data_IF_577640988971
#
_entry.id   IF_577640988971
#
_cell.length_a   1.000
_cell.length_b   1.000
_cell.length_c   1.000
_cell.angle_alpha   90.00
_cell.angle_beta   90.00
_cell.angle_gamma   90.00
#
_symmetry.space_group_name_H-M   'P 1'
#
loop_
_entity.id
_entity.type
_entity.pdbx_description
1 polymer ?
#
# COMPACT_ATOMS: atom_id res chain seq x y z
N UNK A 1 68.08 -3.67 -10.42
CA UNK A 1 68.38 -3.79 -8.66
C UNK A 1 66.47 -3.81 -8.40
N UNK A 2 66.00 -4.87 -7.54
CA UNK A 2 64.42 -4.85 -6.94
C UNK A 2 64.06 -4.82 -7.78
N UNK A 3 62.89 -5.97 -8.01
CA UNK A 3 61.48 -6.63 -8.38
C UNK A 3 60.35 -6.13 -6.85
N UNK A 4 59.66 -4.89 -6.87
CA UNK A 4 58.42 -4.63 -5.98
C UNK A 4 57.68 -5.12 -6.65
N UNK A 5 57.39 -6.50 -5.48
CA UNK A 5 56.71 -7.46 -5.86
C UNK A 5 55.01 -7.53 -5.50
N UNK A 6 54.26 -8.58 -5.57
CA UNK A 6 52.77 -7.92 -4.93
C UNK A 6 52.08 -8.00 -3.90
N UNK A 7 53.16 -7.94 -3.12
CA UNK A 7 53.20 -7.98 -1.67
C UNK A 7 51.65 -7.15 -0.96
N UNK A 8 51.89 -5.85 -1.58
CA UNK A 8 50.68 -4.94 -1.15
C UNK A 8 49.21 -5.16 -1.72
N UNK A 9 49.13 -5.97 -2.66
CA UNK A 9 47.35 -6.48 -2.87
C UNK A 9 46.91 -7.37 -1.88
N UNK A 10 48.05 -8.28 -1.37
CA UNK A 10 47.50 -9.79 -0.34
C UNK A 10 46.99 -8.64 1.32
N UNK A 11 48.14 -7.79 1.26
CA UNK A 11 47.66 -6.98 2.77
C UNK A 11 46.64 -6.05 2.91
N UNK A 12 46.40 -5.45 1.74
CA UNK A 12 45.40 -4.95 1.73
C UNK A 12 44.02 -6.00 1.72
N UNK A 13 44.08 -7.15 0.84
CA UNK A 13 42.81 -7.92 0.65
C UNK A 13 42.73 -8.55 2.07
N UNK A 14 43.36 -8.75 2.97
CA UNK A 14 43.41 -9.54 4.36
C UNK A 14 43.32 -8.20 5.21
N UNK A 15 43.51 -6.85 5.33
CA UNK A 15 42.88 -5.78 5.83
C UNK A 15 41.62 -5.60 6.01
N UNK A 16 40.70 -5.87 4.43
CA UNK A 16 39.68 -5.69 3.96
C UNK A 16 38.74 -6.73 4.57
N UNK A 17 39.05 -7.98 4.26
CA UNK A 17 38.55 -9.07 4.93
C UNK A 17 38.44 -9.44 6.64
N UNK A 18 39.30 -8.45 7.14
CA UNK A 18 39.65 -8.71 8.61
C UNK A 18 38.68 -7.47 9.22
N UNK A 19 38.22 -6.29 8.12
CA UNK A 19 37.54 -4.92 8.61
C UNK A 19 36.11 -5.74 8.65
N UNK A 20 35.52 -6.47 7.39
CA UNK A 20 34.52 -7.02 7.13
C UNK A 20 34.00 -7.66 7.55
N UNK A 21 34.90 -8.88 8.53
CA UNK A 21 34.70 -10.05 9.52
C UNK A 21 34.49 -9.15 10.85
N UNK A 22 35.23 -7.97 11.43
CA UNK A 22 34.72 -7.37 12.25
C UNK A 22 33.18 -6.82 12.61
N UNK A 23 33.04 -6.11 11.40
CA UNK A 23 31.90 -5.45 11.06
C UNK A 23 30.85 -6.40 11.10
N UNK A 24 30.96 -7.91 10.46
CA UNK A 24 30.33 -8.59 10.74
C UNK A 24 29.37 -8.80 12.38
N UNK A 25 30.07 -9.30 12.86
CA UNK A 25 30.28 -9.27 14.43
C UNK A 25 29.77 -8.37 15.04
N UNK A 26 30.29 -7.00 14.64
CA UNK A 26 29.54 -5.51 15.20
C UNK A 26 28.00 -5.40 15.22
N UNK A 27 27.80 -5.83 13.80
CA UNK A 27 25.87 -5.97 13.26
C UNK A 27 25.30 -6.72 13.85
N UNK A 28 25.66 -8.33 14.28
CA UNK A 28 25.03 -9.27 14.99
C UNK A 28 24.69 -8.88 16.44
N UNK A 29 25.68 -8.06 16.81
CA UNK A 29 25.42 -7.45 18.46
C UNK A 29 24.96 -6.22 18.44
N UNK A 30 24.85 -5.37 17.45
CA UNK A 30 23.57 -4.19 17.47
C UNK A 30 22.01 -5.29 17.08
N UNK A 31 22.11 -6.26 16.54
CA UNK A 31 20.62 -6.83 15.90
C UNK A 31 20.29 -7.10 17.57
N UNK A 32 21.03 -8.44 17.97
CA UNK A 32 20.36 -8.42 19.08
C UNK A 32 20.72 -7.14 20.26
N UNK A 33 21.06 -6.47 20.53
CA UNK A 33 20.70 -5.69 21.54
C UNK A 33 19.23 -5.15 21.28
N UNK A 34 19.02 -4.66 19.64
CA UNK A 34 17.93 -3.84 19.50
C UNK A 34 16.53 -5.42 19.77
N UNK A 35 16.88 -6.59 19.26
CA UNK A 35 16.22 -7.28 19.40
C UNK A 35 15.66 -7.20 20.85
N UNK A 36 16.07 -7.32 21.68
CA UNK A 36 16.45 -7.53 23.16
C UNK A 36 15.68 -6.31 23.76
N UNK A 37 16.02 -5.13 23.36
CA UNK A 37 15.25 -3.65 23.58
C UNK A 37 13.31 -4.26 22.77
N UNK A 38 13.28 -4.15 21.79
CA UNK A 38 12.25 -4.95 21.56
C UNK A 38 11.07 -5.39 22.51
N UNK A 39 11.86 -6.43 22.40
CA UNK A 39 11.37 -7.71 23.58
C UNK A 39 10.72 -7.07 25.25
N UNK A 40 11.53 -6.18 25.84
CA UNK A 40 11.95 -5.82 27.02
C UNK A 40 10.36 -4.84 26.93
N UNK A 41 10.41 -3.96 25.53
CA UNK A 41 9.39 -2.91 25.35
C UNK A 41 8.07 -3.12 24.79
N UNK A 42 7.68 -4.33 23.91
CA UNK A 42 6.67 -4.93 23.94
C UNK A 42 5.75 -5.42 24.93
N UNK A 43 4.66 -4.71 24.89
CA UNK A 43 3.16 -5.35 26.53
C UNK A 43 3.34 -6.66 25.60
N UNK A 44 3.46 -7.50 26.53
CA UNK A 44 2.66 -8.32 27.13
C UNK A 44 1.42 -9.42 25.96
N UNK A 45 1.40 -9.98 25.31
CA UNK A 45 -0.17 -9.93 24.40
C UNK A 45 -1.15 -10.02 25.45
N UNK A 46 -1.76 -10.60 26.27
CA UNK A 46 -2.31 -10.44 27.36
C UNK A 46 -2.79 -8.99 27.95
N UNK A 47 -2.00 -7.82 27.96
CA UNK A 47 -2.43 -6.66 28.24
C UNK A 47 -2.77 -5.97 26.72
N UNK A 48 -2.14 -5.98 25.34
CA UNK A 48 -2.96 -6.06 24.87
C UNK A 48 -4.25 -5.88 24.22
N UNK A 49 -4.88 -7.64 24.91
CA UNK A 49 -5.78 -7.99 24.60
C UNK A 49 -6.89 -6.99 25.59
N UNK A 50 -6.44 -6.72 26.94
CA UNK A 50 -7.27 -5.88 27.61
C UNK A 50 -7.39 -3.95 27.17
N UNK A 51 -6.66 -3.86 26.28
CA UNK A 51 -6.83 -2.36 25.99
C UNK A 51 -8.33 -2.44 25.49
N UNK A 52 -8.92 -1.09 25.34
CA UNK A 52 -10.24 -0.58 24.65
C UNK A 52 -10.03 -0.52 23.09
N UNK A 53 -8.90 -0.24 23.13
CA UNK A 53 -8.68 -0.38 21.50
C UNK A 53 -8.39 -1.58 20.86
N UNK A 54 -7.93 -2.65 21.31
CA UNK A 54 -7.95 -4.19 21.13
C UNK A 54 -10.04 -4.89 20.55
N UNK A 55 -10.41 -4.14 21.35
CA UNK A 55 -11.85 -4.23 21.44
C UNK A 55 -12.25 -4.03 20.34
N UNK A 56 -12.27 -2.70 20.32
CA UNK A 56 -12.63 -1.95 18.67
C UNK A 56 -11.77 -2.69 17.61
N UNK A 57 -10.75 -2.61 17.45
CA UNK A 57 -10.22 -2.63 16.79
C UNK A 57 -9.59 -3.89 16.20
N UNK A 58 -9.23 -4.39 17.20
CA UNK A 58 -8.64 -6.31 16.87
C UNK A 58 -10.35 -7.32 16.35
N UNK A 59 -11.58 -7.09 17.50
CA UNK A 59 -12.49 -7.76 17.28
C UNK A 59 -12.94 -7.30 15.44
N UNK A 60 -12.59 -6.06 15.13
CA UNK A 60 -13.62 -6.14 13.86
C UNK A 60 -12.63 -5.98 12.61
N UNK A 61 -10.64 -5.86 12.80
CA UNK A 61 -9.92 -5.93 12.06
C UNK A 61 -9.51 -7.42 11.95
N UNK A 62 -10.07 -8.27 12.53
CA UNK A 62 -10.06 -9.72 12.24
C UNK A 62 -11.69 -10.43 11.51
N UNK A 63 -11.96 -9.66 11.11
CA UNK A 63 -13.35 -10.03 10.38
C UNK A 63 -12.81 -10.71 9.37
N UNK A 64 -13.41 -11.92 8.91
CA UNK A 64 -12.93 -12.70 7.56
C UNK A 64 -13.32 -12.20 6.48
N UNK A 65 -14.20 -11.20 6.57
CA UNK A 65 -15.06 -10.28 4.94
C UNK A 65 -13.31 -9.26 4.65
N UNK A 66 -12.77 -8.70 5.60
CA UNK A 66 -11.50 -7.93 5.44
C UNK A 66 -10.31 -7.99 4.87
N UNK A 67 -10.09 -9.58 5.12
CA UNK A 67 -9.08 -10.58 4.89
C UNK A 67 -9.33 -11.46 3.24
N UNK A 68 -10.53 -10.84 2.95
CA UNK A 68 -10.89 -11.72 1.63
C UNK A 68 -10.41 -11.37 0.36
N UNK A 69 -9.60 -12.06 -0.59
CA UNK A 69 -9.28 -12.15 -1.36
C UNK A 69 -10.44 -11.73 -2.88
N UNK A 70 -11.44 -11.84 -2.39
CA UNK A 70 -12.24 -11.52 -3.84
C UNK A 70 -11.81 -10.09 -4.47
N UNK A 71 -12.04 -10.20 -5.45
CA UNK A 71 -12.21 -8.86 -6.38
C UNK A 71 -12.62 -7.65 -6.33
N UNK A 72 -13.85 -7.95 -5.60
CA UNK A 72 -14.82 -6.56 -5.14
C UNK A 72 -14.41 -6.30 -4.03
N UNK A 73 -13.87 -7.09 -3.11
CA UNK A 73 -13.28 -6.62 -1.87
C UNK A 73 -11.77 -6.14 -1.91
N UNK A 74 -11.15 -6.67 -2.80
CA UNK A 74 -9.64 -6.01 -3.41
C UNK A 74 -10.01 -4.40 -4.02
N UNK A 75 -11.01 -4.17 -4.57
CA UNK A 75 -11.34 -3.13 -6.12
C UNK A 75 -11.83 -1.81 -4.17
N UNK A 76 -12.98 -2.58 -3.48
CA UNK A 76 -13.14 -1.57 -2.40
C UNK A 76 -12.16 -1.07 -1.91
N UNK A 77 -11.63 -1.99 -1.50
CA UNK A 77 -9.82 -1.87 -0.17
C UNK A 77 -9.14 -1.09 -1.02
N UNK A 78 -8.83 -1.02 -1.85
CA UNK A 78 -8.05 0.23 -3.34
C UNK A 78 -8.52 1.48 -3.63
N UNK A 79 -9.99 1.38 -3.63
CA UNK A 79 -10.56 2.47 -3.96
C UNK A 79 -10.44 3.34 -2.91
N UNK A 80 -11.22 2.74 -1.20
CA UNK A 80 -11.24 3.16 0.20
C UNK A 80 -9.67 3.44 0.27
N UNK A 81 -8.52 3.08 0.21
CA UNK A 81 -7.13 3.83 0.35
C UNK A 81 -6.99 4.74 0.24
N UNK A 82 -7.03 4.58 -1.34
CA UNK A 82 -6.90 5.78 -2.38
C UNK A 82 -7.42 7.32 -2.30
N UNK A 83 -9.11 6.69 -1.77
CA UNK A 83 -9.69 8.07 -1.57
C UNK A 83 -8.77 8.47 -0.12
N UNK A 84 -8.93 8.28 1.07
CA UNK A 84 -7.74 8.63 2.34
C UNK A 84 -5.99 9.29 1.72
N UNK A 85 -5.57 8.49 0.85
CA UNK A 85 -4.56 8.92 0.60
C UNK A 85 -4.19 10.50 -0.09
N UNK A 86 -5.42 10.63 -0.75
CA UNK A 86 -5.37 12.14 -1.10
C UNK A 86 -5.94 13.06 -0.35
N UNK A 87 -6.62 12.81 1.00
CA UNK A 87 -7.33 13.27 2.24
C UNK A 87 -6.19 13.87 2.87
N UNK A 88 -6.32 15.56 2.80
CA UNK A 88 -5.06 16.32 4.08
C UNK A 88 -4.87 15.58 4.87
N UNK A 89 -4.82 14.81 5.76
CA UNK A 89 -5.11 13.95 6.63
C UNK A 89 -3.77 12.82 7.19
N UNK A 90 -2.77 13.36 6.86
CA UNK A 90 -1.07 12.86 7.18
C UNK A 90 -0.99 12.60 8.89
N UNK A 91 -0.78 11.50 9.37
CA UNK A 91 -0.52 10.73 10.77
C UNK A 91 -1.88 10.25 11.20
N UNK A 92 -3.30 10.66 10.50
CA UNK A 92 -4.37 9.84 11.03
C UNK A 92 -5.19 9.25 10.06
N UNK A 93 -4.32 9.02 8.63
CA UNK A 93 -4.92 8.32 7.28
C UNK A 93 -5.06 7.13 7.91
N UNK A 94 -4.02 5.76 8.78
CA UNK A 94 -4.64 4.81 9.05
C UNK A 94 -5.41 4.47 10.04
N UNK A 95 -6.07 5.30 11.02
CA UNK A 95 -7.14 5.18 12.10
C UNK A 95 -8.52 5.69 11.02
N UNK A 96 -8.63 6.74 10.05
CA UNK A 96 -10.01 6.92 9.38
C UNK A 96 -10.09 5.93 8.52
N UNK A 97 -8.86 5.03 7.83
CA UNK A 97 -8.91 3.88 6.86
C UNK A 97 -9.75 2.85 7.64
N UNK A 98 -9.17 2.66 8.74
CA UNK A 98 -9.58 1.67 9.61
C UNK A 98 -11.23 1.87 10.39
N UNK A 99 -11.54 3.51 10.65
CA UNK A 99 -12.90 3.18 10.80
C UNK A 99 -14.17 3.40 9.28
N UNK A 100 -12.89 4.08 8.36
CA UNK A 100 -14.52 4.09 6.77
C UNK A 100 -14.56 2.57 6.32
N UNK A 101 -13.18 1.63 6.47
CA UNK A 101 -13.81 0.28 6.60
C UNK A 101 -14.30 -0.78 7.37
N UNK A 102 -15.03 -0.21 8.02
CA UNK A 102 -16.27 -0.71 8.73
C UNK A 102 -17.74 -0.26 8.39
N UNK A 103 -17.69 0.61 7.86
CA UNK A 103 -18.80 1.11 6.68
C UNK A 103 -19.01 0.67 5.62
N UNK A 104 -17.78 0.96 4.99
CA UNK A 104 -17.27 0.29 3.24
C UNK A 104 -16.40 -0.55 3.86
N UNK A 105 -16.82 -1.84 3.64
CA UNK A 105 -16.07 -3.23 3.99
C UNK A 105 -15.69 -3.10 2.79
N UNK A 106 -14.37 -3.97 2.43
CA UNK A 106 -13.47 -4.16 1.28
C UNK A 106 -12.23 -4.68 2.17
N UNK A 107 -11.33 -4.68 1.35
CA UNK A 107 -10.08 -5.69 1.49
C UNK A 107 -9.20 -4.48 2.46
N UNK A 108 -9.02 -4.70 3.85
CA UNK A 108 -8.55 -3.69 4.56
C UNK A 108 -6.60 -3.57 4.55
N UNK A 109 -6.13 -4.90 4.40
CA UNK A 109 -4.78 -5.01 3.89
C UNK A 109 -4.15 -3.71 2.75
N UNK A 110 -5.12 -3.99 1.86
CA UNK A 110 -5.09 -3.48 0.54
C UNK A 110 -5.50 -1.88 0.56
N UNK A 111 -6.53 -1.52 1.17
CA UNK A 111 -7.04 -0.28 1.68
C UNK A 111 -6.14 0.80 2.42
N UNK A 112 -4.97 -0.17 3.61
CA UNK A 112 -3.94 0.59 4.45
C UNK A 112 -2.24 0.73 3.73
N UNK A 113 -2.49 -0.31 2.81
CA UNK A 113 -1.44 -0.13 1.57
C UNK A 113 -1.72 1.32 0.66
N UNK A 114 -2.73 1.10 0.08
CA UNK A 114 -3.13 2.10 -0.78
C UNK A 114 -3.00 3.42 -0.29
N UNK A 115 -3.12 3.60 0.88
CA UNK A 115 -3.40 5.42 2.09
C UNK A 115 -1.51 5.68 2.11
N UNK A 116 -0.63 4.84 1.84
CA UNK A 116 0.58 5.11 2.07
C UNK A 116 1.33 5.19 0.72
N UNK A 117 0.71 5.47 -0.26
CA UNK A 117 0.98 6.03 -1.48
C UNK A 117 1.25 7.59 -1.35
N UNK A 118 1.14 8.50 -0.51
CA UNK A 118 0.87 9.25 -0.01
C UNK A 118 1.69 9.33 0.71
N UNK A 119 3.02 9.48 0.94
CA UNK A 119 4.09 9.96 1.66
C UNK A 119 4.73 11.08 2.02
N UNK A 120 5.16 11.21 3.13
CA UNK A 120 5.67 12.70 3.75
C UNK A 120 6.56 13.45 2.48
N UNK A 121 7.00 12.59 2.17
CA UNK A 121 8.16 13.86 0.63
C UNK A 121 7.05 14.06 -0.06
N UNK A 122 6.30 12.81 -0.70
CA UNK A 122 5.05 12.88 -1.96
C UNK A 122 4.56 14.35 -1.10
N UNK A 123 3.72 14.36 0.12
CA UNK A 123 2.35 15.13 0.55
C UNK A 123 2.93 16.93 0.10
N UNK A 124 3.85 17.24 0.47
CA UNK A 124 3.94 18.52 0.11
C UNK A 124 3.84 19.23 -1.16
N UNK A 125 4.11 18.28 -2.07
CA UNK A 125 3.40 18.87 -3.60
C UNK A 125 2.29 18.18 -3.85
N UNK A 126 2.04 17.12 -3.69
CA UNK A 126 0.60 16.71 -3.59
C UNK A 126 -0.75 18.01 -2.82
N UNK A 127 -0.16 18.84 -1.47
CA UNK A 127 -1.06 19.42 -1.25
C UNK A 127 -1.33 20.86 -1.35
N UNK A 128 0.08 21.06 -2.09
CA UNK A 128 -0.50 22.42 -2.97
C UNK A 128 -0.85 22.12 -4.23
N UNK A 129 -1.21 20.91 -4.60
CA UNK A 129 -1.97 20.57 -6.33
C UNK A 129 -2.89 20.85 -5.90
N UNK A 130 -3.78 20.27 -4.59
CA UNK A 130 -5.03 20.34 -4.30
C UNK A 130 -5.36 21.62 -3.84
N UNK A 131 -4.17 22.41 -3.01
CA UNK A 131 -4.96 24.02 -3.14
C UNK A 131 -4.87 24.63 -4.25
N UNK A 132 -4.01 24.70 -5.26
CA UNK A 132 -4.20 25.20 -6.65
C UNK A 132 -5.67 24.88 -7.07
N UNK A 133 -5.70 23.39 -7.20
CA UNK A 133 -7.01 23.20 -7.73
C UNK A 133 -8.27 23.39 -7.21
N UNK A 134 -7.90 23.59 -5.70
CA UNK A 134 -9.65 24.24 -5.18
C UNK A 134 -10.03 25.54 -5.43
N UNK A 135 -8.67 26.23 -5.70
CA UNK A 135 -8.69 27.85 -5.71
C UNK A 135 -9.10 27.86 -7.06
N UNK A 136 -8.64 26.68 -8.37
CA UNK A 136 -9.37 27.10 -9.40
C UNK A 136 -10.77 26.76 -9.32
N UNK A 137 -11.12 25.96 -8.49
CA UNK A 137 -12.52 25.20 -8.41
C UNK A 137 -13.65 26.63 -8.05
N UNK A 138 -13.05 27.35 -6.86
CA UNK A 138 -13.75 28.53 -6.33
C UNK A 138 -13.81 29.34 -7.60
N UNK A 139 -12.36 29.60 -8.31
CA UNK A 139 -12.70 30.55 -9.31
C UNK A 139 -13.81 30.63 -10.04
N UNK A 140 -13.98 29.32 -10.80
CA UNK A 140 -14.66 29.26 -12.01
C UNK A 140 -16.58 28.71 -11.71
N UNK A 141 -16.43 28.59 -9.99
CA UNK A 141 -17.81 28.84 -9.41
C UNK A 141 -18.50 30.20 -9.14
N UNK A 142 -17.77 30.86 -9.43
CA UNK A 142 -18.59 32.07 -8.44
C UNK A 142 -18.88 32.30 -6.97
N UNK A 143 -18.09 31.31 -6.17
CA UNK A 143 -18.10 31.19 -4.86
C UNK A 143 -17.27 32.64 -4.08
N UNK A 144 -18.21 33.58 -3.17
CA UNK A 144 -17.72 34.70 -3.02
C UNK A 144 -16.01 34.83 -3.04
N UNK A 145 -15.85 36.56 -3.38
CA UNK A 145 -14.28 36.21 -3.39
C UNK A 145 -13.52 35.78 -2.25
N UNK A 146 -12.26 35.07 -2.72
CA UNK A 146 -11.24 35.15 -2.16
C UNK A 146 -10.64 35.77 -1.99
N UNK A 147 -10.44 36.49 -0.53
CA UNK A 147 -9.93 37.87 -0.67
C UNK A 147 -8.22 37.22 -0.57
N UNK A 148 -7.27 37.66 -1.87
CA UNK A 148 -5.70 37.67 -2.08
C UNK A 148 -5.18 37.67 -0.48
N UNK A 149 -4.51 36.61 -0.02
CA UNK A 149 -3.47 36.64 1.21
C UNK A 149 -3.28 38.12 1.61
N UNK A 150 -3.16 39.60 0.73
CA UNK A 150 -2.30 40.73 0.87
C UNK A 150 -3.06 41.30 1.85
N UNK A 151 -4.78 41.20 2.32
CA UNK A 151 -5.29 42.23 2.74
C UNK A 151 -6.53 41.21 4.08
N UNK A 152 -6.34 40.26 4.49
CA UNK A 152 -7.17 39.66 5.42
C UNK A 152 -6.27 38.94 6.51
N UNK A 153 -6.77 39.50 7.63
CA UNK A 153 -6.55 39.12 8.89
C UNK A 153 -5.83 37.47 9.06
N UNK A 154 -4.36 37.60 9.55
CA UNK A 154 -4.00 36.36 9.88
C UNK A 154 -4.87 34.69 9.84
N UNK A 155 -5.98 35.07 10.65
CA UNK A 155 -6.66 34.25 11.24
C UNK A 155 -7.97 33.56 9.71
N UNK A 156 -8.28 34.49 9.15
CA UNK A 156 -9.07 34.33 7.58
C UNK A 156 -8.71 33.49 7.06
N UNK A 157 -7.13 34.37 6.91
CA UNK A 157 -6.43 33.55 5.50
C UNK A 157 -6.66 31.89 5.80
N UNK A 158 -6.08 31.19 7.05
CA UNK A 158 -6.02 29.89 7.44
C UNK A 158 -7.20 29.14 6.70
N UNK A 159 -8.64 29.70 7.29
CA UNK A 159 -9.44 29.10 7.05
C UNK A 159 -9.96 28.90 5.28
N UNK A 160 -9.54 30.29 4.57
CA UNK A 160 -9.37 30.11 2.98
C UNK A 160 -8.79 29.26 2.28
N UNK A 161 -7.57 28.86 2.91
CA UNK A 161 -6.50 28.22 2.59
C UNK A 161 -6.81 26.60 2.49
N UNK A 162 -7.10 26.72 4.01
CA UNK A 162 -7.94 25.04 4.28
C UNK A 162 -9.05 24.76 3.62
N UNK A 163 -10.08 25.50 3.44
CA UNK A 163 -11.22 25.51 2.81
C UNK A 163 -10.48 24.95 1.30
N UNK A 164 -10.06 25.92 0.29
CA UNK A 164 -9.67 25.50 -0.79
C UNK A 164 -9.01 24.36 -0.81
N UNK A 165 -8.30 23.86 -0.37
CA UNK A 165 -7.30 23.06 0.03
C UNK A 165 -8.37 21.51 0.07
N UNK A 166 -8.93 21.49 1.13
CA UNK A 166 -9.94 20.45 1.18
C UNK A 166 -10.93 20.59 0.33
N UNK A 167 -11.27 21.49 -0.37
CA UNK A 167 -12.18 21.10 -1.65
C UNK A 167 -11.37 20.61 -2.68
N UNK A 168 -10.44 20.74 -3.06
CA UNK A 168 -10.01 20.16 -4.15
C UNK A 168 -8.88 18.90 -3.71
N UNK A 169 -8.84 18.81 -2.41
CA UNK A 169 -8.57 17.45 -2.22
C UNK A 169 -9.69 16.04 -2.20
N UNK A 170 -10.94 16.54 -1.51
CA UNK A 170 -12.23 16.08 -1.75
C UNK A 170 -12.50 15.64 -3.55
N UNK A 171 -12.07 16.19 -4.25
CA UNK A 171 -12.34 16.25 -6.25
C UNK A 171 -11.37 15.26 -6.28
N UNK A 172 -10.31 15.56 -5.84
CA UNK A 172 -8.98 14.38 -6.23
C UNK A 172 -9.21 13.10 -5.97
N UNK A 173 -9.56 12.93 -3.88
CA UNK A 173 -9.27 11.70 -4.16
C UNK A 173 -10.75 11.17 -4.17
N UNK A 174 -11.81 11.84 -4.25
CA UNK A 174 -12.89 11.06 -4.94
C UNK A 174 -12.84 10.41 -6.46
N UNK A 175 -12.06 11.19 -7.29
CA UNK A 175 -11.37 10.86 -8.71
C UNK A 175 -10.47 9.53 -8.84
N UNK A 176 -9.38 9.86 -7.51
CA UNK A 176 -8.32 8.72 -7.32
C UNK A 176 -9.41 7.50 -6.83
N UNK A 177 -10.01 7.50 -5.85
CA UNK A 177 -10.76 6.43 -5.40
C UNK A 177 -11.68 5.61 -6.03
N UNK A 178 -12.23 6.28 -7.21
CA UNK A 178 -12.76 5.66 -8.21
C UNK A 178 -12.11 4.96 -9.23
N UNK A 179 -11.18 5.52 -9.76
CA UNK A 179 -10.12 5.19 -10.81
C UNK A 179 -9.26 3.72 -10.03
N UNK A 180 -8.80 3.92 -8.79
CA UNK A 180 -8.64 2.74 -8.18
C UNK A 180 -9.31 1.75 -8.03
N UNK A 181 -10.85 2.19 -7.78
CA UNK A 181 -11.96 1.01 -7.88
C UNK A 181 -11.78 -0.09 -8.83
N UNK A 182 -11.79 1.00 -10.19
CA UNK A 182 -11.91 0.61 -11.84
C UNK A 182 -11.01 -0.44 -11.95
N UNK A 183 -9.72 -0.20 -11.81
CA UNK A 183 -8.22 -0.35 -11.87
C UNK A 183 -8.66 -1.76 -11.78
N UNK A 184 -8.73 -1.81 -10.09
CA UNK A 184 -8.62 -3.55 -9.31
C UNK A 184 -9.79 -4.49 -10.13
N UNK A 185 -10.86 -3.73 -10.15
CA UNK A 185 -11.82 -4.67 -10.98
C UNK A 185 -11.15 -5.10 -12.35
N UNK A 186 -11.03 -4.03 -13.47
CA UNK A 186 -10.61 -4.39 -14.86
C UNK A 186 -9.17 -5.31 -14.43
N UNK A 187 -8.26 -5.55 -13.38
CA UNK A 187 -6.89 -5.97 -13.51
C UNK A 187 -7.38 -7.37 -13.26
N UNK A 188 -7.92 -7.42 -12.09
CA UNK A 188 -8.42 -9.03 -11.74
C UNK A 188 -9.46 -10.20 -12.89
N UNK A 189 -10.18 -8.58 -13.44
CA UNK A 189 -11.03 -9.69 -14.45
C UNK A 189 -9.89 -9.83 -15.93
N UNK A 190 -8.94 -9.08 -16.20
CA UNK A 190 -7.65 -9.60 -16.98
C UNK A 190 -7.30 -10.94 -16.97
N UNK A 191 -6.71 -10.68 -15.49
CA UNK A 191 -6.24 -11.93 -15.26
C UNK A 191 -6.76 -13.60 -14.95
N UNK A 192 -8.16 -13.11 -14.49
CA UNK A 192 -9.14 -14.47 -14.83
C UNK A 192 -9.37 -14.58 -16.81
N UNK A 193 -9.43 -13.64 -17.54
CA UNK A 193 -9.48 -14.02 -18.92
C UNK A 193 -8.22 -14.76 -19.05
N UNK A 194 -7.15 -14.50 -18.74
CA UNK A 194 -5.82 -14.54 -19.37
C UNK A 194 -5.03 -16.26 -18.63
N UNK A 195 -5.72 -16.55 -16.90
CA UNK A 195 -5.38 -17.65 -16.92
C UNK A 195 -6.50 -18.70 -17.57
N UNK A 196 -7.74 -18.42 -17.74
CA UNK A 196 -9.04 -19.37 -18.30
C UNK A 196 -8.46 -19.49 -20.01
N UNK A 197 -7.88 -18.80 -20.62
CA UNK A 197 -7.18 -19.12 -21.80
C UNK A 197 -6.26 -20.02 -21.92
N UNK A 198 -5.29 -20.00 -20.62
CA UNK A 198 -4.23 -21.03 -20.65
C UNK A 198 -4.67 -22.26 -20.53
N UNK A 199 -5.92 -22.43 -19.69
CA UNK A 199 -6.45 -23.69 -19.47
C UNK A 199 -6.99 -24.55 -20.11
N UNK A 200 -8.20 -23.78 -20.74
CA UNK A 200 -8.31 -24.23 -22.37
C UNK A 200 -7.60 -24.88 -23.33
N UNK A 201 -6.35 -24.17 -23.76
CA UNK A 201 -5.30 -24.71 -24.46
C UNK A 201 -4.48 -25.87 -23.59
N UNK A 202 -4.36 -25.72 -22.77
CA UNK A 202 -3.94 -26.71 -22.19
C UNK A 202 -4.76 -28.13 -22.02
N UNK A 203 -5.91 -27.90 -22.23
CA UNK A 203 -7.25 -28.79 -22.01
C UNK A 203 -7.35 -29.72 -23.71
N UNK A 204 -7.21 -28.68 -24.47
CA UNK A 204 -6.85 -29.34 -25.56
C UNK A 204 -6.13 -29.97 -25.94
N UNK A 205 -4.52 -29.59 -26.05
CA UNK A 205 -3.79 -30.44 -25.94
C UNK A 205 -3.82 -31.36 -25.55
N UNK A 206 -3.84 -31.96 -24.23
CA UNK A 206 -4.26 -32.81 -23.33
C UNK A 206 -5.03 -34.25 -23.70
N UNK A 207 -6.49 -33.58 -24.61
CA UNK A 207 -7.05 -34.56 -25.46
C UNK A 207 -6.40 -34.81 -26.70
N UNK A 208 -5.77 -33.81 -27.27
CA UNK A 208 -5.30 -34.50 -28.32
C UNK A 208 -4.17 -35.65 -28.41
N UNK A 209 -3.84 -35.61 -27.24
CA UNK A 209 -2.34 -36.89 -26.71
C UNK A 209 -3.15 -37.59 -25.93
N UNK A 210 -4.62 -38.10 -26.07
CA UNK A 210 -4.50 -39.28 -25.26
C UNK A 210 -4.86 -40.31 -26.65
N UNK A 211 -4.40 -41.57 -26.11
CA UNK A 211 -4.29 -42.41 -26.82
C UNK A 211 -5.65 -43.30 -26.92
N UNK A 212 -5.81 -43.29 -28.38
CA UNK A 212 -7.43 -43.85 -28.66
C UNK A 212 -7.24 -44.97 -27.80
N UNK A 213 -8.56 -45.44 -27.12
CA UNK A 213 -8.83 -46.60 -26.43
C UNK A 213 -8.63 -47.80 -27.82
N UNK A 214 -8.08 -48.86 -27.50
CA UNK A 214 -8.58 -50.15 -28.26
C UNK A 214 -9.66 -50.34 -28.18
N UNK A 215 -10.49 -50.45 -29.48
CA UNK A 215 -11.83 -51.33 -29.31
C UNK A 215 -11.66 -52.68 -28.89
N UNK A 216 -12.33 -52.63 -27.68
CA UNK A 216 -12.68 -54.27 -27.28
C UNK A 216 -13.44 -54.75 -28.76
N UNK A 217 -12.46 -55.72 -29.15
CA UNK A 217 -12.96 -56.27 -29.83
C UNK A 217 -14.02 -57.45 -29.44
N UNK A 218 -15.23 -57.57 -29.89
CA UNK A 218 -16.27 -57.97 -28.92
C UNK A 218 -15.75 -59.79 -29.25
N UNK A 219 -15.75 -60.26 -28.11
CA UNK A 219 -15.90 -61.45 -27.40
C UNK A 219 -17.28 -62.12 -27.30
N UNK A 220 -17.80 -62.40 -28.65
CA UNK A 220 -18.87 -62.81 -29.10
C UNK A 220 -18.57 -64.45 -29.49
N UNK A 221 -19.45 -65.40 -27.80
CA UNK A 221 -18.95 -66.73 -27.36
C UNK A 221 -20.04 -67.72 -29.07
#
# INVERSE_FOLDING_TARGET
>A
MAQSGPLTSRMAVNMILKKLSSFGHEIHDWLEKIKKKIHATLPDQKRLEQSRAYHIFGATLFKRELWSFKSEALARGLGLGLFVAFTPTIGFQMIIVCVLILFFPGNLPIALAASWITNVFTAGPVYFFEYRFGQWLIEITGATPYHPIQNAPAISGVYDIAGAMWLGSLVISLAAGLSGYIFMLAFVNLERKLRMSKIISLRSVKHAKRPKRPKTAGFNK
#
